data_IF_992192028781
#
_entry.id   IF_992192028781
#
_cell.length_a   1.000
_cell.length_b   1.000
_cell.length_c   1.000
_cell.angle_alpha   90.00
_cell.angle_beta   90.00
_cell.angle_gamma   90.00
#
_symmetry.space_group_name_H-M   'P 1'
#
loop_
_entity.id
_entity.type
_entity.pdbx_description
1 polymer ?
#
# COMPACT_ATOMS: atom_id res chain seq x y z
N UNK A 1 -43.17 -4.32 9.40
CA UNK A 1 -43.88 -3.09 8.95
C UNK A 1 -45.20 -2.79 10.12
N UNK A 2 -46.06 -3.60 9.68
CA UNK A 2 -46.99 -3.48 10.77
C UNK A 2 -46.84 -3.56 11.74
N UNK A 3 -46.19 -4.42 12.59
CA UNK A 3 -45.44 -4.44 14.10
C UNK A 3 -45.39 -3.16 14.44
N UNK A 4 -43.96 -2.17 12.99
CA UNK A 4 -43.34 -1.83 14.03
C UNK A 4 -43.80 0.24 14.21
N UNK A 5 -45.17 -0.58 13.40
CA UNK A 5 -46.32 1.04 13.06
C UNK A 5 -47.32 1.43 14.30
N UNK A 6 -47.45 -0.07 14.59
CA UNK A 6 -48.05 0.05 15.73
C UNK A 6 -47.76 0.29 17.35
N UNK A 7 -46.78 -0.64 17.58
CA UNK A 7 -45.86 -0.83 18.58
C UNK A 7 -44.82 0.34 18.75
N UNK A 8 -44.60 1.18 17.49
CA UNK A 8 -43.17 2.34 17.92
C UNK A 8 -43.34 3.10 16.78
N UNK A 9 -44.81 3.70 16.53
CA UNK A 9 -45.60 4.90 15.89
C UNK A 9 -44.53 6.14 15.69
N UNK A 10 -44.37 6.68 16.72
CA UNK A 10 -43.41 7.94 16.42
C UNK A 10 -41.72 7.14 15.57
N UNK A 11 -41.30 6.67 16.20
CA UNK A 11 -39.90 6.23 15.01
C UNK A 11 -40.47 5.23 13.95
N UNK A 12 -41.50 4.60 13.59
CA UNK A 12 -41.83 4.76 11.74
C UNK A 12 -42.58 5.98 11.46
N UNK A 13 -43.00 6.84 12.03
CA UNK A 13 -43.95 8.19 11.12
C UNK A 13 -42.29 8.78 10.93
N UNK A 14 -41.20 8.91 11.99
CA UNK A 14 -40.10 9.05 11.87
C UNK A 14 -39.53 8.90 10.11
N UNK A 15 -39.08 7.56 9.95
CA UNK A 15 -38.76 6.69 9.43
C UNK A 15 -39.23 7.15 7.91
N UNK A 16 -40.60 6.88 8.02
CA UNK A 16 -41.65 6.95 6.63
C UNK A 16 -41.45 8.57 6.16
N UNK A 17 -41.65 10.02 6.72
CA UNK A 17 -41.72 11.09 6.37
C UNK A 17 -40.36 11.47 6.22
N UNK A 18 -39.50 11.24 6.87
CA UNK A 18 -37.99 11.45 6.89
C UNK A 18 -37.34 11.27 4.88
N UNK A 19 -38.06 9.78 4.63
CA UNK A 19 -37.36 9.54 3.58
C UNK A 19 -38.75 9.96 2.32
N UNK A 20 -39.90 9.70 2.69
CA UNK A 20 -41.25 10.17 1.84
C UNK A 20 -41.14 11.58 1.16
N UNK A 21 -40.43 12.36 2.32
CA UNK A 21 -40.47 13.88 2.13
C UNK A 21 -39.10 14.24 1.16
N UNK A 22 -38.43 13.52 0.87
CA UNK A 22 -37.07 14.09 0.91
C UNK A 22 -37.24 13.68 -1.35
N UNK A 23 -37.53 15.00 -2.02
CA UNK A 23 -37.14 14.68 -3.79
C UNK A 23 -35.90 14.40 -3.66
N UNK A 24 -34.82 14.42 -3.23
CA UNK A 24 -33.29 14.37 -3.78
C UNK A 24 -32.70 12.33 -3.68
N UNK A 25 -31.52 12.49 -4.42
CA UNK A 25 -31.24 10.77 -5.29
C UNK A 25 -31.06 10.42 -3.83
N UNK A 26 -30.82 10.85 -2.76
CA UNK A 26 -30.59 9.95 -1.20
C UNK A 26 -31.87 9.59 -0.54
N UNK A 27 -32.99 9.74 -0.83
CA UNK A 27 -34.04 8.90 -0.80
C UNK A 27 -33.46 7.51 -0.16
N UNK A 28 -34.82 6.90 0.79
CA UNK A 28 -34.02 5.44 1.47
C UNK A 28 -35.27 4.70 0.98
N UNK A 29 -35.80 3.82 0.12
CA UNK A 29 -36.67 3.12 -0.64
C UNK A 29 -37.52 2.25 1.04
N UNK A 30 -38.18 2.95 1.95
CA UNK A 30 -38.69 1.97 2.73
C UNK A 30 -39.17 0.38 2.48
N UNK A 31 -40.03 0.44 1.40
CA UNK A 31 -40.69 -0.90 1.24
C UNK A 31 -39.21 -1.72 0.51
N UNK A 32 -38.48 -1.47 -0.29
CA UNK A 32 -37.94 -2.23 -0.57
C UNK A 32 -36.57 -2.68 0.68
N UNK A 33 -35.69 -2.00 1.17
CA UNK A 33 -35.10 -1.61 2.53
C UNK A 33 -35.85 -2.60 3.26
N UNK A 34 -37.08 -3.31 3.76
CA UNK A 34 -37.74 -3.57 4.83
C UNK A 34 -37.75 -5.23 4.31
N UNK A 35 -38.38 -4.90 2.95
CA UNK A 35 -38.03 -6.88 2.27
C UNK A 35 -36.90 -7.14 2.41
N UNK A 36 -35.50 -6.80 2.41
CA UNK A 36 -34.55 -6.66 2.11
C UNK A 36 -33.96 -7.55 3.53
N UNK A 37 -34.54 -6.47 4.32
CA UNK A 37 -33.66 -6.08 5.76
C UNK A 37 -34.56 -7.91 6.59
N UNK A 38 -35.74 -8.15 6.15
CA UNK A 38 -36.06 -9.10 6.37
C UNK A 38 -35.56 -10.56 6.32
N UNK A 39 -35.15 -10.79 4.95
CA UNK A 39 -34.75 -11.68 4.13
C UNK A 39 -32.94 -11.93 5.16
N UNK A 40 -32.18 -10.37 4.77
CA UNK A 40 -31.40 -10.49 5.74
C UNK A 40 -31.25 -10.95 7.15
N UNK A 41 -31.91 -10.94 7.75
CA UNK A 41 -32.48 -11.13 9.34
C UNK A 41 -32.56 -12.41 9.21
N UNK A 42 -33.54 -13.21 8.72
CA UNK A 42 -33.64 -14.41 8.48
C UNK A 42 -32.32 -15.15 7.97
N UNK A 43 -30.92 -15.09 7.28
CA UNK A 43 -29.84 -15.23 6.61
C UNK A 43 -29.12 -15.29 8.06
N UNK A 44 -28.77 -14.29 8.86
CA UNK A 44 -28.18 -14.04 9.87
C UNK A 44 -28.60 -15.21 11.16
N UNK A 45 -29.56 -15.19 10.96
CA UNK A 45 -30.48 -15.86 12.27
C UNK A 45 -30.36 -17.18 11.76
N UNK A 46 -30.17 -18.14 10.44
CA UNK A 46 -30.54 -18.76 10.00
C UNK A 46 -32.33 -19.75 10.04
N UNK A 47 -33.15 -19.25 9.77
CA UNK A 47 -34.37 -18.95 10.05
C UNK A 47 -34.66 -20.21 8.66
N UNK A 48 -35.41 -21.27 9.61
CA UNK A 48 -35.60 -22.73 8.63
C UNK A 48 -34.34 -23.73 8.31
N UNK A 49 -33.40 -23.47 8.58
CA UNK A 49 -32.01 -24.38 9.13
C UNK A 49 -32.67 -25.13 10.45
N UNK A 50 -32.32 -26.39 10.33
CA UNK A 50 -31.99 -27.47 11.72
C UNK A 50 -30.83 -27.20 12.20
N UNK A 51 -31.12 -26.72 13.23
CA UNK A 51 -29.91 -26.82 14.59
C UNK A 51 -28.88 -28.18 14.11
N UNK A 52 -27.47 -27.70 14.80
CA UNK A 52 -26.63 -28.40 14.70
C UNK A 52 -26.62 -29.15 16.08
N UNK A 53 -26.21 -30.69 16.31
CA UNK A 53 -25.99 -31.02 17.55
C UNK A 53 -24.76 -30.56 18.72
N UNK A 54 -23.55 -29.50 17.84
CA UNK A 54 -22.62 -29.01 18.18
C UNK A 54 -22.89 -27.19 18.22
N UNK A 55 -24.10 -26.77 18.30
CA UNK A 55 -24.74 -25.38 18.08
C UNK A 55 -24.68 -25.34 19.95
N UNK A 56 -23.61 -24.00 20.28
CA UNK A 56 -23.23 -23.71 21.62
C UNK A 56 -24.33 -22.05 21.92
N UNK A 57 -24.34 -21.73 20.53
CA UNK A 57 -24.77 -19.90 20.56
C UNK A 57 -25.91 -20.03 20.48
N UNK A 58 -26.46 -19.32 21.51
CA UNK A 58 -27.78 -18.66 21.89
C UNK A 58 -27.82 -17.04 22.29
N UNK A 59 -29.12 -16.24 21.73
CA UNK A 59 -28.80 -15.13 22.23
C UNK A 59 -30.00 -14.66 23.20
N UNK A 60 -29.69 -14.19 24.39
CA UNK A 60 -30.00 -14.22 25.54
C UNK A 60 -31.38 -12.64 25.52
N UNK A 61 -30.83 -12.01 24.34
CA UNK A 61 -32.09 -11.05 23.91
C UNK A 61 -32.86 -10.91 23.79
N UNK A 62 -33.41 -12.68 22.83
CA UNK A 62 -34.65 -12.74 22.44
C UNK A 62 -35.43 -13.31 23.26
N UNK A 63 -34.76 -13.84 24.34
CA UNK A 63 -35.71 -14.30 25.56
C UNK A 63 -36.40 -13.38 26.37
N UNK A 64 -36.13 -11.93 26.45
CA UNK A 64 -36.41 -10.56 26.80
C UNK A 64 -37.92 -9.81 26.50
N UNK A 65 -38.69 -10.57 25.33
CA UNK A 65 -40.15 -10.15 24.63
C UNK A 65 -40.90 -10.82 24.08
N UNK A 66 -41.99 -11.15 23.71
CA UNK A 66 -42.93 -12.07 23.10
C UNK A 66 -42.93 -11.79 22.05
N UNK A 67 -42.83 -10.74 21.28
CA UNK A 67 -42.55 -10.82 20.02
C UNK A 67 -40.56 -10.03 19.61
N UNK A 68 -39.86 -11.06 19.68
CA UNK A 68 -38.57 -10.83 19.88
C UNK A 68 -37.82 -10.10 18.78
N UNK A 69 -38.02 -11.11 17.63
CA UNK A 69 -38.06 -10.70 15.90
C UNK A 69 -38.43 -9.69 15.72
N UNK A 70 -39.71 -9.24 15.75
CA UNK A 70 -40.29 -8.14 15.64
C UNK A 70 -39.46 -6.66 16.28
N UNK A 71 -39.14 -6.49 17.68
CA UNK A 71 -38.44 -5.80 18.28
C UNK A 71 -37.12 -5.78 17.57
N UNK A 72 -36.44 -7.02 17.10
CA UNK A 72 -34.96 -7.23 16.57
C UNK A 72 -35.64 -6.36 15.07
N UNK A 73 -36.21 -6.40 14.14
CA UNK A 73 -36.86 -5.75 13.01
C UNK A 73 -36.74 -4.60 13.01
N UNK A 74 -37.56 -3.42 14.45
CA UNK A 74 -37.54 -2.35 14.55
C UNK A 74 -36.65 -1.98 14.49
N UNK A 75 -35.56 -2.41 15.66
CA UNK A 75 -33.90 -2.05 15.80
C UNK A 75 -32.59 -1.81 14.76
N UNK A 76 -33.31 -3.02 14.02
CA UNK A 76 -32.40 -2.69 12.93
C UNK A 76 -32.67 -2.19 11.36
N UNK A 77 -34.29 -1.72 11.37
CA UNK A 77 -35.10 -0.66 10.29
C UNK A 77 -34.59 0.38 10.45
N UNK A 78 -34.00 1.27 11.89
CA UNK A 78 -33.61 2.07 12.44
C UNK A 78 -32.38 2.37 11.96
N UNK A 79 -31.53 1.63 12.16
CA UNK A 79 -29.85 1.41 12.13
C UNK A 79 -29.53 1.36 10.61
N UNK A 80 -30.69 0.43 9.75
CA UNK A 80 -30.32 0.91 7.72
C UNK A 80 -30.66 2.47 7.67
N UNK A 81 -31.57 2.68 8.12
CA UNK A 81 -31.95 4.73 8.08
C UNK A 81 -30.93 5.09 8.25
N UNK A 82 -30.37 5.19 9.59
CA UNK A 82 -29.30 5.83 10.01
C UNK A 82 -27.25 5.19 9.29
N UNK A 83 -27.61 4.23 8.86
CA UNK A 83 -26.09 3.79 8.16
C UNK A 83 -26.69 4.51 7.07
N UNK A 84 -27.60 4.30 5.99
CA UNK A 84 -28.11 4.76 4.76
C UNK A 84 -27.77 6.66 4.89
N UNK A 85 -27.93 7.15 5.72
CA UNK A 85 -27.56 8.50 6.21
C UNK A 85 -26.34 8.87 6.07
N UNK A 86 -25.48 7.90 6.85
CA UNK A 86 -23.91 8.26 7.22
C UNK A 86 -23.07 8.26 5.86
N UNK A 87 -23.73 7.04 5.45
CA UNK A 87 -22.80 6.60 3.69
C UNK A 87 -23.14 7.77 2.32
N UNK A 88 -24.43 8.67 2.59
CA UNK A 88 -25.29 9.72 1.77
C UNK A 88 -25.65 8.86 0.82
N UNK A 89 -25.92 7.33 0.96
CA UNK A 89 -26.21 6.91 -0.29
C UNK A 89 -27.50 7.06 -1.41
N UNK A 90 -27.49 6.38 -2.36
CA UNK A 90 -28.29 6.54 -3.26
C UNK A 90 -28.58 5.19 -3.43
N UNK A 91 -29.83 5.52 -4.40
CA UNK A 91 -30.25 3.60 -4.68
C UNK A 91 -29.36 2.52 -5.48
N UNK A 92 -28.40 3.63 -6.03
CA UNK A 92 -27.29 2.74 -6.67
C UNK A 92 -25.91 1.73 -5.49
N UNK A 93 -26.20 2.78 -4.62
CA UNK A 93 -25.73 2.41 -3.23
C UNK A 93 -26.37 0.95 -2.36
N UNK A 94 -27.51 0.95 -2.69
CA UNK A 94 -27.78 -0.33 -1.57
C UNK A 94 -27.60 -1.32 -1.53
N UNK A 95 -27.12 -2.06 -2.32
CA UNK A 95 -26.37 -3.55 -2.00
C UNK A 95 -24.79 -3.39 -1.03
N UNK A 96 -24.72 -2.34 -1.04
CA UNK A 96 -23.03 -1.50 -0.25
C UNK A 96 -23.84 -1.38 1.33
N UNK A 97 -24.73 -0.71 1.26
CA UNK A 97 -25.30 -0.34 2.30
C UNK A 97 -26.23 -1.84 2.85
N UNK A 98 -26.77 -2.26 2.43
CA UNK A 98 -26.85 -3.30 3.23
C UNK A 98 -25.99 -4.80 3.72
N UNK A 99 -24.80 -4.62 2.69
CA UNK A 99 -23.48 -5.32 3.57
C UNK A 99 -23.32 -4.55 4.32
N UNK A 100 -22.84 -3.46 4.63
CA UNK A 100 -22.35 -2.76 6.17
C UNK A 100 -23.63 -3.07 7.04
N UNK A 101 -24.44 -2.82 6.50
CA UNK A 101 -25.94 -3.30 8.08
C UNK A 101 -25.75 -4.93 7.99
N UNK A 102 -26.16 -5.89 7.30
CA UNK A 102 -24.98 -6.98 7.85
C UNK A 102 -24.07 -7.32 8.86
N UNK A 103 -22.62 -6.54 8.34
CA UNK A 103 -21.48 -6.66 9.50
C UNK A 103 -21.86 -5.58 10.65
N UNK A 104 -22.94 -4.63 10.48
CA UNK A 104 -23.10 -4.04 12.12
C UNK A 104 -23.69 -4.91 12.80
N UNK A 105 -24.86 -5.87 12.17
CA UNK A 105 -25.90 -6.71 12.99
C UNK A 105 -24.59 -7.74 13.38
N UNK A 106 -23.86 -8.87 12.44
CA UNK A 106 -23.09 -9.43 12.79
C UNK A 106 -22.47 -9.75 14.03
N UNK A 107 -21.38 -8.38 13.76
CA UNK A 107 -20.26 -8.14 14.94
C UNK A 107 -21.18 -7.72 16.04
N UNK A 108 -22.59 -7.20 16.33
CA UNK A 108 -23.05 -6.81 16.99
C UNK A 108 -23.61 -8.28 18.45
N UNK A 109 -23.94 -9.04 17.31
CA UNK A 109 -24.45 -10.72 17.79
C UNK A 109 -22.94 -10.94 18.32
N UNK A 110 -21.97 -10.95 17.39
CA UNK A 110 -20.92 -11.96 17.40
C UNK A 110 -20.19 -11.10 18.78
N UNK A 111 -20.32 -10.05 19.70
CA UNK A 111 -19.57 -9.66 20.98
C UNK A 111 -19.69 -11.17 21.95
N UNK A 112 -18.31 -11.02 22.17
CA UNK A 112 -18.18 -11.62 23.62
C UNK A 112 -17.94 -11.34 25.40
N UNK A 113 -19.32 -10.95 25.84
CA UNK A 113 -20.35 -12.28 25.87
C UNK A 113 -21.31 -11.15 25.41
N UNK A 114 -22.48 -12.25 24.39
CA UNK A 114 -23.37 -11.40 23.47
C UNK A 114 -24.32 -11.09 24.25
N UNK A 115 -24.85 -10.07 23.67
CA UNK A 115 -26.19 -8.74 23.93
C UNK A 115 -26.95 -9.80 24.82
N UNK A 116 -27.24 -8.95 26.41
CA UNK A 116 -27.94 -9.90 27.56
C UNK A 116 -29.29 -9.31 27.08
N UNK A 117 -29.95 -8.45 26.67
CA UNK A 117 -30.85 -7.77 26.14
C UNK A 117 -30.94 -6.72 24.67
N UNK A 118 -32.00 -6.62 24.31
CA UNK A 118 -32.17 -6.18 22.73
C UNK A 118 -32.16 -4.35 23.31
N UNK A 119 -32.45 -3.79 24.25
CA UNK A 119 -31.39 -2.45 24.46
C UNK A 119 -29.86 -2.27 24.77
N UNK A 120 -29.04 -3.53 24.96
CA UNK A 120 -27.75 -3.64 25.04
C UNK A 120 -26.84 -4.02 23.49
N UNK A 121 -28.17 -4.97 22.99
CA UNK A 121 -27.78 -4.80 21.71
C UNK A 121 -27.75 -3.25 20.38
N UNK A 122 -28.83 -2.88 20.84
CA UNK A 122 -28.83 -1.20 20.64
C UNK A 122 -28.17 -0.10 20.64
N UNK A 123 -27.31 -0.71 22.07
CA UNK A 123 -26.34 0.34 22.34
C UNK A 123 -25.14 -0.28 21.54
N UNK A 124 -25.02 -1.34 21.57
CA UNK A 124 -23.75 -1.94 20.74
C UNK A 124 -23.84 -1.48 19.38
N UNK A 125 -24.99 -1.52 19.02
CA UNK A 125 -25.15 -1.14 17.29
C UNK A 125 -24.70 0.35 17.58
N UNK A 126 -25.03 1.43 18.24
CA UNK A 126 -24.69 2.63 18.25
C UNK A 126 -23.34 2.88 18.02
N UNK A 127 -22.39 2.34 18.54
CA UNK A 127 -20.91 2.06 18.89
C UNK A 127 -20.38 1.79 17.02
N UNK A 128 -21.10 0.90 16.27
CA UNK A 128 -20.65 0.44 15.12
C UNK A 128 -21.32 1.40 14.10
N UNK A 129 -20.65 2.53 13.92
CA UNK A 129 -20.87 3.85 13.21
C UNK A 129 -20.50 3.03 11.64
N UNK A 130 -21.10 3.40 10.38
CA UNK A 130 -20.38 3.59 8.88
C UNK A 130 -18.48 3.62 8.87
N UNK A 131 -18.36 4.65 9.98
CA UNK A 131 -16.59 4.94 10.12
C UNK A 131 -16.17 3.71 10.62
N UNK A 132 -16.93 3.66 12.19
CA UNK A 132 -16.21 2.52 12.77
C UNK A 132 -15.89 1.11 12.08
N UNK A 133 -17.01 0.54 11.38
CA UNK A 133 -16.64 -0.42 10.35
C UNK A 133 -15.92 -0.50 9.20
N UNK A 134 -15.94 0.60 9.03
CA UNK A 134 -14.66 1.16 8.03
C UNK A 134 -13.01 0.66 7.90
N UNK A 135 -12.97 1.07 9.95
CA UNK A 135 -11.79 1.80 10.16
C UNK A 135 -11.55 -0.17 10.70
N UNK A 136 -12.57 -0.94 10.97
CA UNK A 136 -12.14 -2.21 11.20
C UNK A 136 -12.09 -2.84 10.07
N UNK A 137 -12.37 -3.13 9.18
CA UNK A 137 -12.11 -3.28 7.87
C UNK A 137 -10.89 -3.24 7.40
N UNK A 138 -9.98 -1.80 7.34
CA UNK A 138 -8.90 -1.30 6.94
C UNK A 138 -7.70 -1.76 8.24
N UNK A 139 -8.54 -1.70 9.13
CA UNK A 139 -7.46 -2.68 9.97
C UNK A 139 -7.21 -4.20 10.16
N UNK A 140 -8.57 -4.76 9.64
CA UNK A 140 -8.57 -6.31 9.67
C UNK A 140 -7.61 -6.81 8.48
N UNK A 141 -7.71 -5.56 7.11
CA UNK A 141 -7.17 -6.00 5.97
C UNK A 141 -5.80 -5.81 5.85
N UNK A 142 -5.45 -4.80 7.25
CA UNK A 142 -3.65 -4.52 7.76
C UNK A 142 -3.05 -5.00 8.03
N UNK A 143 -3.72 -5.63 9.09
CA UNK A 143 -3.12 -6.82 10.11
C UNK A 143 -3.20 -8.13 9.28
N UNK A 144 -3.83 -8.30 8.28
CA UNK A 144 -3.69 -9.33 7.01
C UNK A 144 -2.52 -9.66 6.24
N UNK A 145 -2.39 -8.56 5.60
CA UNK A 145 -1.06 -8.09 5.04
C UNK A 145 0.28 -8.23 5.74
N UNK A 146 0.04 -7.95 6.71
CA UNK A 146 1.39 -7.81 7.85
C UNK A 146 1.32 -9.27 8.05
N UNK A 147 0.35 -10.21 8.04
CA UNK A 147 0.78 -10.85 8.56
C UNK A 147 1.32 -12.39 7.73
N UNK A 148 0.84 -12.01 6.54
CA UNK A 148 0.40 -12.42 4.67
C UNK A 148 2.13 -12.40 4.34
N UNK A 149 2.33 -11.37 4.84
CA UNK A 149 3.85 -10.92 4.10
C UNK A 149 5.20 -11.59 5.08
N UNK A 150 4.13 -11.95 5.90
CA UNK A 150 5.64 -12.58 7.14
C UNK A 150 5.62 -13.92 7.04
N UNK A 151 4.28 -14.72 6.03
CA UNK A 151 4.43 -16.14 5.66
C UNK A 151 5.42 -16.74 4.49
N UNK A 152 6.39 -17.89 5.06
CA UNK A 152 7.06 -18.72 4.61
C UNK A 152 7.07 -18.36 2.80
N UNK A 153 5.96 -18.92 2.44
CA UNK A 153 5.90 -19.28 0.87
C UNK A 153 5.93 -17.49 0.61
N UNK A 154 5.95 -16.49 1.19
CA UNK A 154 5.68 -14.92 0.51
C UNK A 154 7.52 -14.62 0.77
N UNK A 155 7.81 -15.02 1.86
CA UNK A 155 9.22 -14.86 2.00
C UNK A 155 10.23 -15.44 0.75
N UNK A 156 10.02 -16.32 0.34
CA UNK A 156 10.38 -17.30 -0.54
C UNK A 156 9.87 -16.99 -1.48
N UNK A 157 9.27 -16.32 -1.92
CA UNK A 157 9.07 -15.65 -3.14
C UNK A 157 9.23 -14.04 -3.63
N UNK A 158 9.09 -13.19 -2.30
CA UNK A 158 10.74 -11.93 -1.83
C UNK A 158 11.61 -12.12 -2.60
N UNK A 159 12.77 -13.55 -1.80
CA UNK A 159 13.64 -13.33 -2.37
C UNK A 159 13.97 -14.49 -3.89
N UNK A 160 13.49 -14.74 -4.47
CA UNK A 160 13.27 -15.05 -5.63
C UNK A 160 13.13 -13.96 -6.78
N UNK A 161 12.64 -12.76 -6.36
CA UNK A 161 12.12 -11.95 -7.24
C UNK A 161 13.31 -10.80 -7.19
N UNK A 162 13.36 -10.66 -5.74
CA UNK A 162 14.90 -9.93 -5.15
C UNK A 162 15.83 -9.52 -6.51
N UNK A 163 16.15 -10.48 -7.09
CA UNK A 163 17.61 -9.91 -8.01
C UNK A 163 16.53 -9.46 -9.27
N UNK A 164 15.72 -9.60 -9.44
CA UNK A 164 15.32 -9.21 -10.57
C UNK A 164 14.74 -7.34 -10.24
N UNK A 165 14.14 -7.42 -9.64
CA UNK A 165 13.89 -5.76 -8.82
C UNK A 165 15.00 -5.27 -8.78
N UNK A 166 16.34 -5.81 -7.97
CA UNK A 166 17.81 -4.72 -7.96
C UNK A 166 18.05 -4.92 -9.37
N UNK A 167 17.84 -5.53 -10.55
CA UNK A 167 18.12 -5.09 -12.04
C UNK A 167 17.47 -3.85 -12.19
N UNK A 168 16.47 -4.22 -12.28
CA UNK A 168 15.05 -2.53 -12.73
C UNK A 168 16.00 -1.87 -12.05
N UNK A 169 16.20 -1.44 -10.72
CA UNK A 169 16.86 -0.47 -9.79
C UNK A 169 18.19 -0.03 -10.26
N UNK A 170 19.11 -1.03 -10.94
CA UNK A 170 20.48 -0.63 -11.37
C UNK A 170 20.29 -0.26 -12.78
N UNK A 171 19.60 -0.58 -13.84
CA UNK A 171 18.95 -0.14 -14.92
C UNK A 171 18.49 1.24 -14.95
N UNK A 172 17.31 1.91 -13.91
CA UNK A 172 17.17 3.30 -13.84
C UNK A 172 18.31 3.86 -13.35
N UNK A 173 19.54 3.59 -12.01
CA UNK A 173 20.81 3.95 -11.43
C UNK A 173 21.72 4.48 -12.98
N UNK A 174 21.58 3.26 -13.79
CA UNK A 174 22.51 3.50 -14.88
C UNK A 174 22.10 5.02 -16.45
N UNK A 175 20.59 4.43 -16.30
CA UNK A 175 20.00 5.72 -16.91
C UNK A 175 20.15 7.01 -16.42
N UNK A 176 19.70 6.89 -15.14
CA UNK A 176 20.35 8.51 -14.34
C UNK A 176 21.46 9.25 -14.81
N UNK A 177 22.33 8.71 -14.52
CA UNK A 177 23.95 8.81 -14.94
C UNK A 177 24.10 9.05 -16.50
N UNK A 178 23.27 8.88 -16.84
CA UNK A 178 23.54 8.77 -18.88
C UNK A 178 22.36 10.15 -18.96
N UNK A 179 21.88 10.44 -18.15
CA UNK A 179 21.02 11.66 -18.55
C UNK A 179 21.63 12.91 -17.78
N UNK A 180 22.31 12.53 -16.27
CA UNK A 180 23.24 13.35 -15.94
C UNK A 180 22.74 14.29 -15.09
N UNK A 181 23.93 15.14 -14.09
CA UNK A 181 23.36 16.11 -13.42
C UNK A 181 24.72 17.27 -13.36
N UNK A 182 23.45 18.74 -13.46
CA UNK A 182 24.11 20.00 -12.82
C UNK A 182 25.10 20.18 -11.46
N UNK A 183 26.14 20.05 -11.32
CA UNK A 183 26.89 20.35 -9.80
C UNK A 183 27.34 21.70 -9.39
N UNK A 184 27.57 22.13 -8.53
CA UNK A 184 27.85 23.33 -7.97
C UNK A 184 29.35 23.29 -7.99
N UNK A 185 29.96 24.99 -8.38
CA UNK A 185 31.65 24.56 -8.39
C UNK A 185 31.88 24.99 -6.76
N UNK A 186 32.74 24.72 -5.99
CA UNK A 186 33.72 24.79 -5.02
C UNK A 186 35.00 25.45 -5.16
N UNK A 187 35.25 26.67 -4.51
CA UNK A 187 36.95 27.45 -4.28
C UNK A 187 37.75 25.93 -3.40
N UNK A 188 38.97 26.85 -3.87
CA UNK A 188 39.98 25.93 -3.25
C UNK A 188 39.33 25.96 -1.57
N UNK A 189 39.08 26.73 -1.07
CA UNK A 189 38.90 27.13 -0.08
C UNK A 189 37.55 26.58 1.30
N UNK A 190 36.97 25.54 -0.14
CA UNK A 190 35.94 24.42 0.22
C UNK A 190 34.27 25.78 0.14
N UNK A 191 34.44 27.03 -0.47
CA UNK A 191 32.78 27.66 -0.61
C UNK A 191 32.49 27.58 -1.13
N UNK A 192 31.34 26.89 -1.74
CA UNK A 192 30.41 27.27 -3.08
C UNK A 192 30.67 28.76 -3.87
N UNK A 193 31.10 28.47 -4.74
CA UNK A 193 30.84 29.61 -6.04
C UNK A 193 29.47 30.00 -6.25
N UNK A 194 29.28 30.96 -6.24
CA UNK A 194 28.17 31.89 -6.72
C UNK A 194 27.84 31.53 -8.52
N UNK A 195 26.70 31.64 -8.90
CA UNK A 195 26.09 31.07 -10.37
C UNK A 195 27.46 30.53 -11.33
N UNK A 196 27.88 29.43 -10.69
CA UNK A 196 28.96 28.46 -11.52
C UNK A 196 28.82 26.78 -11.00
N UNK A 197 28.42 26.75 -12.31
CA UNK A 197 28.25 25.25 -12.72
C UNK A 197 28.51 24.38 -13.50
N UNK A 198 29.24 23.03 -13.22
CA UNK A 198 29.83 22.06 -14.12
C UNK A 198 28.84 20.60 -14.14
N UNK A 199 28.09 20.48 -15.46
CA UNK A 199 27.80 18.72 -15.80
C UNK A 199 28.62 17.99 -16.08
N UNK A 200 27.74 16.84 -15.30
CA UNK A 200 28.65 15.57 -15.44
C UNK A 200 27.27 14.51 -15.81
N UNK A 201 27.67 13.78 -17.06
CA UNK A 201 27.06 12.69 -17.29
C UNK A 201 27.58 11.31 -18.03
N UNK A 202 26.81 10.19 -17.90
CA UNK A 202 27.36 9.19 -18.57
C UNK A 202 27.32 8.64 -19.98
N UNK A 203 27.81 8.41 -20.95
CA UNK A 203 27.79 7.55 -22.24
C UNK A 203 26.58 6.56 -22.62
N UNK A 204 26.13 6.43 -23.52
CA UNK A 204 24.98 5.73 -23.70
C UNK A 204 25.45 4.30 -23.30
N UNK A 205 26.92 3.97 -24.17
CA UNK A 205 27.35 2.64 -23.83
C UNK A 205 28.06 2.26 -22.35
N UNK A 206 27.58 3.03 -21.13
CA UNK A 206 28.85 2.89 -19.88
C UNK A 206 30.28 3.03 -19.74
N UNK A 207 30.85 3.53 -20.70
CA UNK A 207 31.91 3.39 -20.47
C UNK A 207 32.63 5.15 -20.53
N UNK A 208 32.18 5.74 -20.32
CA UNK A 208 32.89 7.75 -20.31
C UNK A 208 32.41 7.87 -19.42
N UNK A 209 32.42 8.75 -18.55
CA UNK A 209 32.02 10.14 -17.92
C UNK A 209 32.55 11.04 -19.03
N UNK A 210 31.60 12.36 -19.19
CA UNK A 210 31.85 13.67 -20.05
C UNK A 210 31.37 14.07 -18.87
N UNK A 211 32.19 15.65 -18.89
CA UNK A 211 32.11 16.90 -18.08
C UNK A 211 32.41 17.49 -18.65
N UNK A 212 32.02 19.13 -17.76
CA UNK A 212 32.57 20.75 -18.25
C UNK A 212 31.62 21.46 -17.60
N UNK A 213 32.42 22.68 -17.87
CA UNK A 213 31.37 23.56 -17.19
C UNK A 213 29.84 24.20 -18.22
N UNK A 214 29.39 24.31 -17.63
CA UNK A 214 27.66 24.59 -17.76
C UNK A 214 27.15 25.78 -17.31
N UNK A 215 26.63 26.86 -18.03
CA UNK A 215 25.52 27.56 -17.74
C UNK A 215 23.95 27.35 -17.50
N UNK A 216 23.63 27.75 -16.30
CA UNK A 216 22.11 27.61 -15.59
C UNK A 216 21.12 27.73 -16.41
N UNK A 217 21.39 28.57 -17.44
CA UNK A 217 19.87 29.05 -18.62
C UNK A 217 20.44 28.61 -20.02
N UNK A 218 21.42 27.59 -19.74
CA UNK A 218 21.23 27.10 -21.16
C UNK A 218 21.28 25.49 -21.52
N UNK A 219 19.92 24.71 -20.58
CA UNK A 219 19.34 23.41 -20.69
C UNK A 219 20.57 22.30 -20.61
N UNK A 220 20.45 21.10 -21.11
CA UNK A 220 20.97 20.19 -20.43
C UNK A 220 21.83 20.23 -21.62
N UNK A 221 23.51 20.07 -21.44
CA UNK A 221 24.09 20.17 -22.29
C UNK A 221 24.52 18.59 -23.55
N UNK A 222 24.72 18.76 -24.75
CA UNK A 222 24.73 17.73 -25.26
C UNK A 222 26.53 17.02 -25.37
N UNK A 223 26.42 15.94 -25.07
CA UNK A 223 27.61 14.81 -24.54
C UNK A 223 28.60 15.31 -25.62
N UNK A 224 28.77 15.96 -26.69
CA UNK A 224 30.14 16.50 -27.50
C UNK A 224 30.69 17.53 -27.02
N UNK A 225 29.66 18.56 -26.58
CA UNK A 225 29.66 19.76 -25.87
C UNK A 225 30.71 19.91 -24.61
N UNK A 226 30.45 18.55 -23.74
CA UNK A 226 31.33 18.49 -22.65
C UNK A 226 33.38 18.20 -22.49
N UNK A 227 33.84 18.70 -22.79
CA UNK A 227 34.97 18.53 -23.20
C UNK A 227 36.16 17.93 -22.44
N UNK A 228 35.99 17.63 -21.23
CA UNK A 228 36.68 16.39 -20.49
C UNK A 228 36.20 14.77 -20.35
N UNK A 229 36.90 14.31 -20.20
CA UNK A 229 36.04 12.34 -20.86
C UNK A 229 36.98 12.03 -19.44
N UNK A 230 36.47 11.08 -18.66
CA UNK A 230 36.85 10.13 -17.31
C UNK A 230 36.88 8.75 -18.19
N UNK A 231 37.54 7.68 -18.39
CA UNK A 231 37.28 6.68 -18.85
C UNK A 231 36.74 5.66 -17.68
N UNK A 232 35.33 4.73 -17.74
CA UNK A 232 35.06 3.99 -16.77
C UNK A 232 36.06 2.87 -16.21
N UNK A 233 36.51 2.38 -17.12
CA UNK A 233 37.62 1.40 -16.92
C UNK A 233 38.67 2.18 -15.93
N UNK A 234 39.43 3.23 -15.85
CA UNK A 234 40.53 4.08 -15.22
C UNK A 234 39.77 4.14 -13.93
N UNK A 235 38.27 4.06 -13.76
CA UNK A 235 37.99 4.26 -12.06
C UNK A 235 38.46 3.07 -11.47
N UNK A 236 39.34 3.50 -9.98
CA UNK A 236 39.63 2.01 -9.31
C UNK A 236 38.45 2.32 -7.89
N UNK A 237 37.95 3.37 -7.68
CA UNK A 237 37.40 3.55 -6.60
C UNK A 237 36.52 4.97 -6.35
N UNK A 238 35.43 4.59 -5.55
CA UNK A 238 34.10 5.51 -5.45
C UNK A 238 34.73 5.63 -4.36
N UNK A 239 34.85 6.88 -3.78
CA UNK A 239 34.79 7.27 -2.06
C UNK A 239 34.29 8.78 -1.63
N UNK A 240 33.86 8.27 -0.65
CA UNK A 240 32.62 9.42 -0.34
C UNK A 240 33.54 10.70 1.26
N UNK A 241 32.21 11.48 1.47
CA UNK A 241 32.82 11.97 2.66
C UNK A 241 34.36 12.39 2.68
N UNK A 242 34.88 12.39 4.15
CA UNK A 242 36.29 13.11 4.40
C UNK A 242 37.02 11.87 3.18
N UNK A 243 36.56 10.79 2.93
CA UNK A 243 38.30 10.24 1.82
C UNK A 243 38.44 10.48 0.85
N UNK A 244 37.39 11.87 0.45
CA UNK A 244 37.43 12.88 -0.91
C UNK A 244 39.07 13.53 -0.70
N UNK A 245 39.70 13.33 -1.48
CA UNK A 245 40.83 14.44 -1.46
C UNK A 245 40.25 15.97 -1.22
N UNK A 246 39.18 16.39 -1.81
CA UNK A 246 38.87 17.61 -2.08
C UNK A 246 38.28 17.69 -0.52
N UNK A 247 38.15 16.80 0.62
CA UNK A 247 37.28 17.53 2.04
C UNK A 247 38.41 16.95 2.92
N UNK A 248 39.84 16.34 2.95
CA UNK A 248 40.67 15.78 3.77
C UNK A 248 41.09 17.30 4.43
N UNK A 249 41.47 18.48 4.36
CA UNK A 249 42.28 19.82 4.98
C UNK A 249 41.57 20.57 5.53
N UNK A 250 39.98 20.90 4.74
CA UNK A 250 39.19 22.39 4.96
C UNK A 250 38.34 21.73 5.98
N UNK A 251 37.78 22.77 7.01
CA UNK A 251 37.16 22.50 8.53
C UNK A 251 35.72 23.16 7.05
N UNK A 252 34.92 21.87 6.49
CA UNK A 252 33.76 22.20 5.71
C UNK A 252 32.56 21.99 6.63
N UNK A 253 31.42 22.40 6.31
CA UNK A 253 29.72 22.03 7.00
C UNK A 253 30.01 20.92 7.11
N UNK A 254 29.40 19.98 8.05
CA UNK A 254 28.87 18.61 8.17
C UNK A 254 28.11 18.14 7.19
N UNK A 255 26.96 19.31 6.38
CA UNK A 255 26.47 18.91 4.94
C UNK A 255 27.37 18.75 3.80
N UNK A 256 27.90 19.80 3.80
CA UNK A 256 28.51 19.75 2.65
C UNK A 256 29.19 18.37 2.29
N UNK A 257 30.03 18.13 3.72
CA UNK A 257 30.52 16.22 3.97
C UNK A 257 30.22 15.22 3.42
N UNK A 258 28.33 15.48 3.97
CA UNK A 258 27.57 14.34 3.66
C UNK A 258 27.18 13.76 2.13
N UNK A 259 27.49 14.94 1.45
CA UNK A 259 27.09 14.91 -0.45
C UNK A 259 28.32 14.96 -0.98
N UNK A 260 29.53 14.88 -0.59
CA UNK A 260 30.65 14.91 -0.85
C UNK A 260 30.68 13.24 -1.83
N UNK A 261 31.50 13.21 -2.62
CA UNK A 261 32.04 11.65 -3.72
C UNK A 261 32.89 11.55 -4.33
N UNK A 262 33.69 10.93 -4.73
CA UNK A 262 35.01 11.17 -5.76
C UNK A 262 35.08 10.31 -6.84
N UNK A 263 35.38 9.78 -7.80
CA UNK A 263 36.45 9.04 -8.70
C UNK A 263 37.69 9.10 -8.67
N UNK A 264 38.10 8.36 -7.98
CA UNK A 264 39.36 7.86 -7.97
C UNK A 264 40.03 6.96 -8.77
N UNK A 265 41.26 7.89 -10.46
CA UNK A 265 41.61 6.94 -11.06
C UNK A 265 42.91 6.19 -10.53
N UNK A 266 43.19 5.03 -11.50
CA UNK A 266 44.30 3.75 -11.31
C UNK A 266 45.70 4.55 -11.65
N UNK A 267 45.73 5.75 -12.82
CA UNK A 267 46.21 6.19 -12.83
C UNK A 267 46.87 7.37 -11.96
N UNK A 268 48.04 7.91 -12.29
CA UNK A 268 48.63 9.46 -11.25
C UNK A 268 47.54 10.69 -11.93
N UNK A 269 46.61 10.73 -12.84
CA UNK A 269 45.29 11.50 -13.15
C UNK A 269 44.38 12.11 -11.90
N UNK A 270 44.07 13.51 -11.53
CA UNK A 270 43.66 13.85 -10.71
C UNK A 270 42.42 13.10 -10.20
N UNK A 271 41.68 13.08 -9.61
CA UNK A 271 40.40 12.99 -8.74
C UNK A 271 38.95 13.60 -9.67
N UNK A 272 38.03 12.73 -10.15
CA UNK A 272 36.99 13.74 -10.27
C UNK A 272 36.28 14.03 -9.06
N UNK A 273 36.16 14.85 -8.44
CA UNK A 273 35.52 15.21 -6.95
C UNK A 273 33.92 16.11 -7.32
N UNK A 274 32.99 15.24 -6.63
CA UNK A 274 31.77 16.14 -6.76
C UNK A 274 31.72 16.71 -5.33
N UNK A 275 30.13 17.00 -4.94
CA UNK A 275 29.43 17.65 -4.05
C UNK A 275 27.93 17.47 -4.90
N UNK A 276 26.98 16.34 -4.33
CA UNK A 276 26.18 16.64 -4.95
C UNK A 276 25.13 17.68 -4.26
N UNK A 277 23.72 18.25 -5.36
CA UNK A 277 23.21 19.20 -5.11
C UNK A 277 22.13 18.65 -3.62
N UNK A 278 21.88 17.50 -3.71
CA UNK A 278 21.11 17.29 -2.14
C UNK A 278 21.23 15.08 -2.28
N UNK A 279 20.71 14.90 -1.11
CA UNK A 279 20.89 13.27 -0.50
C UNK A 279 20.23 12.52 -1.46
N UNK A 280 19.57 12.68 -2.32
CA UNK A 280 18.90 12.18 -3.65
C UNK A 280 19.56 11.98 -4.42
N UNK A 281 20.07 12.93 -4.96
CA UNK A 281 21.21 12.66 -5.88
C UNK A 281 22.60 11.70 -5.87
N UNK A 282 22.82 12.33 -4.74
CA UNK A 282 23.66 11.86 -3.86
C UNK A 282 23.87 10.08 -4.20
N UNK A 283 22.61 9.89 -3.25
CA UNK A 283 22.12 8.52 -3.55
C UNK A 283 22.49 7.46 -5.02
N UNK A 284 21.59 8.49 -5.63
CA UNK A 284 21.26 8.04 -7.20
C UNK A 284 22.78 7.73 -7.69
N UNK A 285 23.43 8.60 -7.41
CA UNK A 285 25.27 9.18 -8.22
C UNK A 285 26.32 7.87 -7.89
N UNK A 286 26.26 7.39 -6.47
CA UNK A 286 26.83 6.47 -5.70
C UNK A 286 26.20 5.48 -6.06
N UNK A 287 25.63 4.87 -6.06
CA UNK A 287 24.78 3.76 -6.22
C UNK A 287 24.71 3.39 -7.91
N UNK A 288 24.88 4.34 -8.93
CA UNK A 288 24.66 4.21 -10.20
C UNK A 288 26.08 3.54 -10.37
N UNK A 289 26.78 4.48 -9.74
CA UNK A 289 28.96 4.11 -9.73
C UNK A 289 28.64 3.10 -9.31
N UNK A 290 28.07 2.75 -8.39
CA UNK A 290 28.53 0.94 -7.76
C UNK A 290 28.33 -0.10 -8.50
N UNK A 291 26.82 0.36 -9.25
CA UNK A 291 26.74 -0.70 -10.13
C UNK A 291 27.36 -0.60 -11.38
N UNK A 292 28.02 0.59 -11.91
CA UNK A 292 29.24 0.62 -13.15
C UNK A 292 30.12 -0.19 -12.56
N UNK A 293 30.99 -0.18 -11.49
CA UNK A 293 32.09 -0.59 -11.09
C UNK A 293 31.54 -2.17 -10.46
N UNK A 294 30.50 -2.92 -10.68
CA UNK A 294 29.89 -4.10 -10.02
C UNK A 294 29.94 -4.06 -8.50
N UNK A 295 30.01 -3.32 -8.25
CA UNK A 295 29.68 -3.01 -6.47
C UNK A 295 28.17 -2.99 -6.08
N UNK A 296 27.69 -3.28 -4.74
CA UNK A 296 26.57 -3.17 -4.14
C UNK A 296 25.90 -1.87 -4.49
N UNK A 297 24.80 -1.58 -4.29
CA UNK A 297 23.95 -0.20 -4.29
C UNK A 297 23.68 -0.46 -2.76
N UNK A 298 23.87 0.56 -1.98
CA UNK A 298 23.70 0.17 -0.64
C UNK A 298 23.22 1.50 0.05
N UNK A 299 22.62 2.72 -0.60
CA UNK A 299 21.90 3.91 -0.25
C UNK A 299 20.74 3.39 0.11
N UNK A 300 20.26 4.88 1.16
CA UNK A 300 18.69 4.63 1.14
C UNK A 300 17.81 4.68 0.45
N UNK A 301 17.77 5.17 -0.71
CA UNK A 301 17.00 5.04 -2.00
C UNK A 301 17.28 3.71 -2.60
N UNK A 302 17.73 3.03 -2.76
CA UNK A 302 17.90 1.79 -2.72
C UNK A 302 17.32 0.96 -2.41
N UNK A 303 17.21 0.92 -1.02
CA UNK A 303 16.62 0.22 -0.15
C UNK A 303 15.19 0.43 -0.23
N UNK A 304 14.52 1.56 -0.40
CA UNK A 304 13.32 2.78 -0.41
C UNK A 304 12.74 1.58 -1.50
N UNK A 305 13.77 1.97 -2.59
CA UNK A 305 12.89 1.25 -3.89
C UNK A 305 12.95 0.32 -4.28
N UNK A 306 13.69 -0.88 -3.78
CA UNK A 306 13.67 -1.87 -3.86
C UNK A 306 12.34 -2.68 -2.30
N UNK A 307 11.86 -2.03 -1.81
CA UNK A 307 10.89 -2.12 -0.52
C UNK A 307 9.57 -2.27 -1.37
N UNK A 308 9.27 -0.88 -1.75
CA UNK A 308 8.39 -0.49 -2.70
C UNK A 308 8.19 -1.25 -3.75
N UNK A 309 9.25 -1.68 -4.54
CA UNK A 309 8.64 -2.60 -5.81
C UNK A 309 8.84 -3.61 -5.77
N UNK A 310 9.42 -4.83 -4.30
CA UNK A 310 9.02 -5.89 -4.04
C UNK A 310 7.47 -5.79 -3.50
N UNK A 311 7.36 -4.58 -2.38
CA UNK A 311 5.84 -4.93 -2.26
C UNK A 311 4.79 -4.82 -3.19
N UNK A 312 4.41 -3.78 -4.11
CA UNK A 312 3.85 -4.15 -5.08
C UNK A 312 4.02 -5.15 -5.95
N UNK A 313 5.02 -5.73 -6.54
CA UNK A 313 5.24 -7.01 -6.88
C UNK A 313 4.34 -8.29 -6.19
N UNK A 314 4.51 -8.10 -4.98
CA UNK A 314 4.18 -9.24 -4.23
C UNK A 314 2.79 -9.44 -3.92
N UNK A 315 1.79 -8.06 -3.57
CA UNK A 315 1.09 -7.41 -3.94
C UNK A 315 0.16 -8.11 -4.97
N UNK A 316 0.67 -7.91 -6.22
CA UNK A 316 0.25 -8.20 -7.34
C UNK A 316 -0.01 -9.65 -7.96
N UNK A 317 0.87 -10.27 -7.18
CA UNK A 317 1.00 -11.42 -7.23
C UNK A 317 -0.03 -12.17 -6.40
N UNK A 318 -0.23 -11.75 -5.10
CA UNK A 318 -1.58 -12.63 -3.91
C UNK A 318 -2.74 -12.03 -4.64
N UNK A 319 -2.98 -11.20 -5.48
CA UNK A 319 -4.44 -10.92 -5.81
C UNK A 319 -5.07 -12.22 -6.64
N UNK A 320 -4.68 -13.24 -6.81
CA UNK A 320 -4.62 -14.62 -7.57
C UNK A 320 -5.13 -15.19 -5.99
N UNK A 321 -4.75 -15.30 -5.26
CA UNK A 321 -5.29 -15.63 -3.74
C UNK A 321 -5.74 -14.93 -2.92
N UNK A 322 -6.66 -14.01 -3.03
CA UNK A 322 -7.67 -13.24 -2.36
C UNK A 322 -8.69 -14.28 -2.06
N UNK A 323 -8.86 -13.99 -0.59
CA UNK A 323 -9.83 -14.95 0.08
C UNK A 323 -9.38 -16.28 0.22
N UNK A 324 -7.99 -16.79 -0.41
CA UNK A 324 -7.59 -17.75 -0.11
C UNK A 324 -6.56 -17.90 1.41
N UNK A 325 -6.56 -18.81 2.21
CA UNK A 325 -5.95 -19.19 3.43
C UNK A 325 -4.70 -19.27 2.76
N UNK A 326 -3.49 -18.73 3.07
CA UNK A 326 -2.09 -18.99 2.27
C UNK A 326 -1.42 -19.86 4.11
N UNK A 327 -1.35 -21.78 3.43
CA UNK A 327 -0.72 -22.83 4.23
C UNK A 327 0.55 -22.06 4.64
N UNK A 328 1.39 -22.24 6.13
CA UNK A 328 2.67 -22.36 6.19
C UNK A 328 3.38 -23.01 5.94
N UNK A 329 3.24 -24.16 5.56
CA UNK A 329 3.60 -25.07 4.83
C UNK A 329 2.87 -25.88 3.17
N UNK A 330 3.68 -26.08 2.19
CA UNK A 330 3.33 -26.41 1.29
C UNK A 330 2.63 -27.23 0.95
N UNK A 331 1.71 -28.00 1.13
CA UNK A 331 1.16 -29.18 0.48
C UNK A 331 1.53 -30.19 -0.36
N UNK A 332 2.17 -31.52 0.49
CA UNK A 332 2.54 -32.46 -0.60
C UNK A 332 1.89 -32.72 -2.01
N UNK A 333 3.03 -32.50 -2.63
CA UNK A 333 2.72 -33.02 -4.20
C UNK A 333 1.92 -34.00 -4.34
N UNK A 334 1.44 -34.94 -4.75
CA UNK A 334 0.55 -36.27 -5.19
C UNK A 334 1.65 -36.64 -5.99
N UNK A 335 1.85 -37.69 -5.67
CA UNK A 335 2.54 -39.00 -6.53
C UNK A 335 1.97 -38.81 -7.94
N UNK A 336 3.35 -38.86 -9.30
CA UNK A 336 2.74 -38.77 -10.53
C UNK A 336 1.43 -39.83 -10.89
N UNK A 337 0.57 -39.71 -12.08
CA UNK A 337 -0.20 -40.24 -12.11
C UNK A 337 0.20 -42.14 -12.85
N UNK A 338 -0.92 -42.92 -12.79
CA UNK A 338 0.17 -44.02 -13.04
C UNK A 338 0.21 -44.72 -14.31
N UNK A 339 -0.01 -43.16 -15.22
CA UNK A 339 -0.24 -43.43 -16.59
C UNK A 339 -0.33 -41.56 -17.13
N UNK A 340 0.00 -41.53 -18.30
CA UNK A 340 -0.08 -39.91 -18.87
C UNK A 340 -0.94 -40.25 -20.03
N UNK A 341 -2.37 -40.68 -20.06
CA UNK A 341 -3.61 -41.15 -20.50
C UNK A 341 -4.17 -40.00 -20.36
N UNK A 342 -4.22 -38.42 -20.65
CA UNK A 342 -4.79 -37.42 -19.99
C UNK A 342 -6.44 -37.11 -20.46
N UNK A 343 -7.16 -36.94 -19.53
CA UNK A 343 -8.70 -36.60 -19.56
C UNK A 343 -9.04 -35.91 -21.12
N UNK A 344 -7.65 -34.56 -21.49
CA UNK A 344 -8.10 -33.78 -22.25
C UNK A 344 -7.19 -33.89 -23.71
N UNK A 345 -7.23 -33.96 -24.90
CA UNK A 345 -6.44 -33.59 -25.63
C UNK A 345 -5.75 -31.96 -25.63
N UNK A 346 -4.79 -31.28 -25.47
CA UNK A 346 -4.37 -30.33 -25.89
C UNK A 346 -4.10 -29.92 -27.29
N UNK A 347 -5.07 -29.12 -27.74
CA UNK A 347 -4.80 -28.95 -29.61
C UNK A 347 -3.88 -27.74 -29.53
#
# INVERSE_FOLDING_TARGET
MIYFARNHTENYTKVVLENSCRSDEHECPFGRTSIELTKLLCDILKIGEPPTEQGKIFYPMFFTHDHPFEEFFCICIILLNKTWKEMRATTEDFAKVVSVVKEQITRALNTDPPPPTLENFKLKLATLTYNEITNLWQQERSNREEWESQARPIVELREQITPEIRNLIQKQRLQYLCEGTMFTKYSNKGQRIKDKFWYCRLSPNHKVFHYGDCDENRGVPALEELPHKLQVVEVKALVTGKECPHMKEVKRTKSTLSLAFSLIPDSDQEPLNFVAPNDKEFDYWTDGINALLGNKMVSKETKNDLETLLSMDIKLRLLDTEGVNIPENPPSIPKDPPNYDFCYDFK
#
